data_IF_893183994312
#
_entry.id   IF_893183994312
#
_cell.length_a   1.000
_cell.length_b   1.000
_cell.length_c   1.000
_cell.angle_alpha   90.00
_cell.angle_beta   90.00
_cell.angle_gamma   90.00
#
_symmetry.space_group_name_H-M   'P 1'
#
loop_
_entity.id
_entity.type
_entity.pdbx_description
1 polymer ?
#
# COMPACT_ATOMS: atom_id res chain seq x y z
N UNK A 1 8.78 23.63 -28.03
CA UNK A 1 9.36 22.61 -26.45
C UNK A 1 9.77 22.00 -26.17
N UNK A 2 11.11 21.25 -26.55
CA UNK A 2 11.24 20.26 -26.31
C UNK A 2 10.93 19.49 -25.38
N UNK A 3 10.63 18.09 -25.04
CA UNK A 3 10.62 17.21 -24.10
C UNK A 3 11.97 16.82 -23.63
N UNK A 4 12.44 16.88 -22.85
CA UNK A 4 13.85 16.22 -22.28
C UNK A 4 13.42 15.23 -22.05
N UNK A 5 13.22 14.11 -22.64
CA UNK A 5 13.60 13.08 -22.48
C UNK A 5 14.82 12.04 -21.24
N UNK A 6 14.32 12.46 -20.19
CA UNK A 6 15.80 11.63 -19.25
C UNK A 6 14.88 10.60 -19.53
N UNK A 7 16.22 10.05 -20.04
CA UNK A 7 16.76 8.60 -20.12
C UNK A 7 16.69 8.03 -18.69
N UNK A 8 15.79 7.57 -17.76
CA UNK A 8 15.63 6.93 -16.14
C UNK A 8 16.44 6.16 -16.74
N UNK A 9 17.59 6.16 -16.28
CA UNK A 9 18.92 4.82 -16.54
C UNK A 9 18.49 3.57 -15.45
N UNK A 10 17.39 2.40 -15.94
CA UNK A 10 17.63 1.22 -14.62
C UNK A 10 18.51 0.98 -14.13
N UNK A 11 19.01 0.90 -12.35
CA UNK A 11 19.99 0.05 -11.97
C UNK A 11 20.46 -1.23 -12.48
N UNK A 12 21.40 -1.92 -12.39
CA UNK A 12 21.41 -3.11 -12.90
C UNK A 12 20.25 -4.21 -12.53
N UNK A 13 20.27 -4.41 -11.56
CA UNK A 13 19.13 -4.78 -10.85
C UNK A 13 17.57 -4.69 -11.29
N UNK A 14 17.49 -3.79 -11.03
CA UNK A 14 16.29 -3.03 -11.85
C UNK A 14 15.94 -3.99 -13.33
N UNK A 15 17.00 -3.43 -14.31
CA UNK A 15 16.92 -3.93 -15.76
C UNK A 15 17.00 -5.38 -15.63
N UNK A 16 17.32 -6.31 -14.90
CA UNK A 16 17.84 -7.92 -15.00
C UNK A 16 16.05 -7.87 -14.50
N UNK A 17 15.22 -7.35 -13.90
CA UNK A 17 13.68 -7.93 -13.20
C UNK A 17 13.37 -7.41 -14.71
N UNK A 18 13.36 -6.04 -15.16
CA UNK A 18 12.53 -5.86 -16.39
C UNK A 18 12.79 -7.25 -17.55
N UNK A 19 13.93 -7.31 -17.74
CA UNK A 19 13.79 -8.31 -18.80
C UNK A 19 13.83 -9.94 -18.37
N UNK A 20 14.08 -10.34 -17.10
CA UNK A 20 12.97 -11.79 -16.77
C UNK A 20 11.17 -11.65 -16.83
N UNK A 21 11.26 -10.51 -16.37
CA UNK A 21 9.23 -10.45 -16.81
C UNK A 21 8.75 -10.14 -18.06
N UNK A 22 9.75 -9.55 -18.95
CA UNK A 22 9.44 -9.62 -20.11
C UNK A 22 9.54 -10.68 -21.34
N UNK A 23 10.51 -11.51 -20.71
CA UNK A 23 10.78 -12.68 -21.26
C UNK A 23 9.50 -14.46 -20.42
N UNK A 24 8.99 -13.71 -19.68
CA UNK A 24 7.81 -14.49 -19.35
C UNK A 24 7.84 -15.62 -17.96
N UNK A 25 8.86 -15.06 -17.41
CA UNK A 25 9.57 -15.70 -16.02
C UNK A 25 8.56 -15.58 -14.97
N UNK A 26 8.79 -16.71 -14.48
CA UNK A 26 7.80 -15.96 -12.58
C UNK A 26 9.25 -15.23 -12.09
N UNK A 27 8.74 -14.26 -11.40
CA UNK A 27 10.07 -13.26 -10.38
C UNK A 27 9.51 -12.46 -9.42
N UNK A 28 10.34 -13.05 -8.30
CA UNK A 28 9.87 -12.31 -6.85
C UNK A 28 10.97 -11.20 -6.81
N UNK A 29 10.37 -9.80 -7.20
CA UNK A 29 11.14 -8.64 -7.12
C UNK A 29 11.08 -8.22 -5.31
N UNK A 30 12.12 -8.64 -4.58
CA UNK A 30 12.54 -8.42 -2.91
C UNK A 30 13.41 -6.88 -3.33
N UNK A 31 12.68 -6.38 -2.23
CA UNK A 31 14.13 -4.81 -2.01
C UNK A 31 13.58 -4.42 -0.77
N UNK A 32 14.64 -3.78 -0.37
CA UNK A 32 14.34 -2.62 0.64
C UNK A 32 13.11 -1.17 0.74
N UNK A 33 12.95 -0.83 1.36
CA UNK A 33 12.18 0.32 1.52
C UNK A 33 12.84 1.63 0.89
N UNK A 34 12.64 1.91 -0.15
CA UNK A 34 13.19 3.18 -1.02
C UNK A 34 13.72 3.01 -2.17
N UNK A 35 13.75 2.05 -2.68
CA UNK A 35 14.78 1.27 -3.74
C UNK A 35 14.22 1.11 -5.09
N UNK A 36 12.89 1.61 -5.33
CA UNK A 36 12.36 1.89 -6.51
C UNK A 36 11.67 0.74 -7.23
N UNK A 37 10.63 -0.18 -6.28
CA UNK A 37 10.26 -1.21 -6.50
C UNK A 37 8.91 -0.52 -7.58
N UNK A 38 8.36 -0.13 -6.97
CA UNK A 38 7.09 0.34 -7.47
C UNK A 38 6.89 1.03 -9.16
N UNK A 39 8.67 1.40 -9.04
CA UNK A 39 8.68 2.45 -10.32
C UNK A 39 9.14 1.39 -11.37
N UNK A 40 9.78 0.04 -11.23
CA UNK A 40 10.41 -0.44 -12.06
C UNK A 40 8.73 -1.64 -12.29
N UNK A 41 8.12 -1.87 -11.36
CA UNK A 41 7.00 -2.76 -11.75
C UNK A 41 6.07 -1.82 -12.80
N UNK A 42 6.06 -0.37 -12.51
CA UNK A 42 4.99 -0.12 -13.26
C UNK A 42 5.29 -0.04 -14.98
N UNK A 43 7.16 -0.05 -15.45
CA UNK A 43 7.13 -0.20 -16.37
C UNK A 43 7.20 -1.45 -16.97
N UNK A 44 7.01 -2.52 -16.13
CA UNK A 44 7.11 -4.12 -16.95
C UNK A 44 5.64 -4.15 -16.73
N UNK A 45 4.47 -3.66 -16.07
CA UNK A 45 2.95 -3.59 -15.81
C UNK A 45 3.28 -3.00 -17.19
N UNK A 46 3.30 -1.79 -17.75
CA UNK A 46 3.13 -0.83 -19.18
C UNK A 46 3.32 -2.15 -20.31
N UNK A 47 4.75 -2.30 -20.33
CA UNK A 47 5.30 -3.14 -21.13
C UNK A 47 4.16 -4.71 -21.50
N UNK A 48 4.05 -4.97 -20.55
CA UNK A 48 3.30 -6.21 -20.71
C UNK A 48 1.71 -6.51 -21.04
N UNK A 49 1.23 -5.21 -20.62
CA UNK A 49 -0.12 -4.49 -20.87
C UNK A 49 0.02 -4.20 -22.39
N UNK A 50 0.62 -4.17 -22.94
CA UNK A 50 0.79 -3.98 -24.87
C UNK A 50 0.56 -5.54 -25.62
N UNK A 51 1.09 -6.68 -24.65
CA UNK A 51 0.98 -7.81 -25.46
C UNK A 51 0.04 -8.75 -25.00
N UNK A 52 -0.42 -8.79 -23.49
CA UNK A 52 -0.59 -9.68 -22.66
C UNK A 52 -1.52 -9.29 -21.64
N UNK A 53 -2.97 -9.93 -21.22
CA UNK A 53 -4.07 -9.71 -20.09
C UNK A 53 -3.09 -9.72 -18.92
N UNK A 54 -2.75 -8.70 -18.20
CA UNK A 54 -1.93 -8.49 -17.04
C UNK A 54 -3.23 -7.97 -15.87
N UNK A 55 -3.64 -9.25 -15.03
CA UNK A 55 -3.86 -9.07 -13.93
C UNK A 55 -2.80 -8.18 -12.57
N UNK A 56 -3.04 -6.87 -12.37
CA UNK A 56 -2.58 -6.36 -11.40
C UNK A 56 -3.03 -6.58 -9.77
N UNK A 57 -2.78 -6.96 -8.91
CA UNK A 57 -3.57 -7.31 -7.46
C UNK A 57 -2.90 -6.85 -6.34
N UNK A 58 -3.50 -6.57 -5.45
CA UNK A 58 -2.48 -5.86 -3.74
C UNK A 58 -3.67 -6.54 -2.98
N UNK A 59 -2.73 -6.61 -1.37
CA UNK A 59 -3.97 -6.94 -0.15
C UNK A 59 -4.61 -5.98 0.09
N UNK A 60 -4.49 -4.85 -0.16
CA UNK A 60 -5.11 -3.47 0.15
C UNK A 60 -5.69 -2.75 -0.80
N UNK A 61 -6.83 -1.98 -0.49
CA UNK A 61 -7.45 -1.32 -1.43
C UNK A 61 -6.52 -0.07 -1.61
N UNK A 62 -5.82 0.69 -0.77
CA UNK A 62 -4.67 1.78 -0.66
C UNK A 62 -3.81 0.94 -1.67
N UNK A 63 -2.84 -0.08 -1.45
CA UNK A 63 -1.46 -0.51 -2.40
C UNK A 63 -2.26 -0.97 -3.53
N UNK A 64 -3.37 -1.34 -3.89
CA UNK A 64 -4.11 -1.82 -5.36
C UNK A 64 -4.27 -0.26 -6.16
N UNK A 65 -4.65 0.63 -5.71
CA UNK A 65 -4.83 1.97 -5.99
C UNK A 65 -3.56 2.62 -6.44
N UNK A 66 -2.65 2.30 -5.69
CA UNK A 66 -1.42 3.30 -5.99
C UNK A 66 -0.59 2.40 -6.95
N UNK A 67 -0.59 0.96 -7.09
CA UNK A 67 -0.36 0.44 -8.35
C UNK A 67 -0.84 0.29 -9.46
N UNK A 68 -2.14 0.39 -9.55
CA UNK A 68 -2.86 1.08 -10.56
C UNK A 68 -3.88 -0.62 -10.71
N UNK A 69 -3.96 -1.39 -9.79
CA UNK A 69 -4.50 -2.82 -9.64
C UNK A 69 -6.12 -2.85 -8.81
N UNK A 70 -6.28 -4.22 -9.05
CA UNK A 70 -7.57 -4.08 -8.03
C UNK A 70 -7.08 -4.91 -6.56
N UNK A 71 -7.82 -5.30 -5.65
CA UNK A 71 -7.70 -6.24 -4.54
C UNK A 71 -7.91 -7.40 -4.97
N UNK A 72 -7.04 -8.49 -4.19
CA UNK A 72 -6.84 -10.02 -4.87
C UNK A 72 -8.65 -10.27 -4.18
N UNK A 73 -9.05 -9.93 -3.00
CA UNK A 73 -10.31 -10.40 -2.48
C UNK A 73 -11.16 -10.03 -3.28
N UNK A 74 -11.34 -8.47 -4.32
CA UNK A 74 -12.48 -8.56 -5.23
C UNK A 74 -11.96 -9.15 -6.41
N UNK A 75 -10.75 -9.42 -7.09
CA UNK A 75 -10.33 -10.28 -8.35
C UNK A 75 -10.69 -11.35 -8.27
N UNK A 76 -10.34 -12.06 -7.18
CA UNK A 76 -10.84 -13.44 -7.12
C UNK A 76 -11.75 -14.06 -6.55
N UNK A 77 -12.51 -13.04 -6.16
CA UNK A 77 -13.85 -13.50 -4.83
C UNK A 77 -13.36 -14.17 -4.05
N UNK A 78 -12.12 -14.31 -3.29
CA UNK A 78 -11.28 -14.30 -2.34
C UNK A 78 -12.48 -14.39 -0.71
N UNK A 79 -12.58 -15.49 -0.49
CA UNK A 79 -13.57 -15.75 0.90
C UNK A 79 -12.61 -14.55 1.79
N UNK A 80 -13.06 -13.72 3.19
CA UNK A 80 -12.53 -12.73 4.03
C UNK A 80 -12.23 -13.60 5.50
N UNK A 81 -13.16 -14.78 5.52
CA UNK A 81 -12.78 -15.27 6.82
C UNK A 81 -12.47 -16.84 6.88
N UNK A 82 -11.50 -17.30 7.67
CA UNK A 82 -11.40 -18.94 7.53
C UNK A 82 -10.05 -18.88 6.48
N UNK A 83 -9.25 -20.37 6.78
CA UNK A 83 -8.27 -20.72 5.90
C UNK A 83 -8.61 -20.93 4.63
N UNK A 84 -8.14 -20.54 3.33
CA UNK A 84 -8.37 -21.16 2.26
C UNK A 84 -8.55 -22.52 1.90
N UNK A 85 -9.31 -23.03 1.46
CA UNK A 85 -9.49 -24.50 1.51
C UNK A 85 -10.49 -24.57 0.27
N UNK A 86 -10.10 -26.10 -0.28
CA UNK A 86 -10.75 -26.05 -2.29
C UNK A 86 -12.10 -25.87 -1.73
N UNK A 87 -12.43 -26.94 -0.42
CA UNK A 87 -14.12 -26.26 -0.28
C UNK A 87 -14.70 -25.15 -0.31
N UNK A 88 -14.03 -24.17 0.60
CA UNK A 88 -14.98 -22.74 0.99
C UNK A 88 -14.13 -22.16 -0.22
N UNK A 89 -13.71 -22.27 -1.18
CA UNK A 89 -13.55 -21.44 -2.71
C UNK A 89 -14.85 -20.70 -3.20
N UNK A 90 -15.02 -19.61 -3.62
CA UNK A 90 -16.47 -19.19 -4.13
C UNK A 90 -16.53 -19.88 -5.39
N UNK A 91 -17.56 -20.29 -6.31
CA UNK A 91 -17.85 -20.66 -7.51
C UNK A 91 -17.69 -19.17 -8.33
N UNK A 92 -17.58 -19.26 -9.20
CA UNK A 92 -17.35 -17.32 -10.03
C UNK A 92 -18.41 -17.39 -10.60
N UNK A 93 -19.44 -16.01 -11.10
CA UNK A 93 -20.48 -15.98 -12.13
C UNK A 93 -19.43 -16.25 -13.59
N UNK A 94 -20.37 -16.36 -14.65
CA UNK A 94 -19.80 -16.20 -16.03
C UNK A 94 -18.65 -15.55 -16.30
N UNK A 95 -19.08 -13.56 -16.22
CA UNK A 95 -17.87 -12.65 -16.93
C UNK A 95 -17.12 -12.88 -15.87
N UNK A 96 -16.70 -12.97 -14.44
CA UNK A 96 -15.84 -13.38 -13.46
C UNK A 96 -14.69 -14.39 -13.86
N UNK A 97 -15.31 -15.38 -14.23
CA UNK A 97 -14.92 -16.85 -14.71
C UNK A 97 -14.26 -16.28 -16.20
N UNK A 98 -14.84 -15.64 -16.81
CA UNK A 98 -14.56 -15.40 -18.25
C UNK A 98 -13.03 -14.07 -18.29
N UNK A 99 -12.66 -13.10 -17.77
CA UNK A 99 -11.53 -12.79 -16.82
C UNK A 99 -10.89 -12.89 -16.22
N UNK A 100 -10.46 -14.24 -15.22
CA UNK A 100 -9.46 -14.86 -14.81
C UNK A 100 -9.11 -16.08 -15.52
N UNK A 101 -10.03 -16.17 -16.18
CA UNK A 101 -9.34 -17.53 -17.15
C UNK A 101 -8.49 -16.69 -18.44
N UNK A 102 -8.48 -15.69 -18.67
CA UNK A 102 -8.24 -14.30 -19.90
C UNK A 102 -6.60 -14.62 -19.30
N UNK A 103 -6.12 -13.89 -17.87
CA UNK A 103 -4.99 -13.71 -17.06
C UNK A 103 -3.89 -14.81 -17.89
N UNK A 104 -2.95 -13.72 -18.98
CA UNK A 104 -1.78 -14.21 -18.78
C UNK A 104 -0.89 -14.09 -17.92
N UNK A 105 -0.69 -13.22 -17.30
CA UNK A 105 0.38 -12.38 -15.90
C UNK A 105 -0.21 -11.94 -14.75
N UNK A 106 -0.17 -12.72 -14.00
CA UNK A 106 -0.57 -11.82 -12.48
C UNK A 106 0.70 -11.41 -11.95
N UNK A 107 0.50 -10.12 -11.87
CA UNK A 107 1.45 -9.42 -10.64
C UNK A 107 0.67 -8.95 -9.11
N UNK A 108 1.11 -9.67 -7.83
CA UNK A 108 0.77 -9.12 -6.93
C UNK A 108 1.94 -8.20 -5.93
N UNK A 109 1.57 -6.89 -5.42
CA UNK A 109 2.30 -5.99 -5.36
C UNK A 109 1.97 -6.22 -3.49
N UNK A 110 2.86 -5.61 -2.69
CA UNK A 110 3.17 -5.66 -0.91
C UNK A 110 3.18 -7.10 -0.28
N UNK A 111 3.60 -7.89 -1.27
CA UNK A 111 3.51 -9.60 -1.29
C UNK A 111 3.44 -10.09 -0.04
N UNK A 112 4.48 -9.06 0.60
CA UNK A 112 4.98 -9.24 2.17
C UNK A 112 3.07 -9.54 3.55
N UNK A 113 2.36 -8.23 3.12
CA UNK A 113 1.11 -8.76 3.66
C UNK A 113 0.41 -9.80 3.01
N UNK A 114 0.84 -10.80 2.04
CA UNK A 114 -0.29 -12.10 1.88
C UNK A 114 0.50 -13.10 2.60
N UNK A 115 -1.01 -13.89 3.16
CA UNK A 115 -1.02 -14.70 3.80
C UNK A 115 -0.51 -16.03 2.84
N UNK A 116 -0.31 -17.33 3.02
CA UNK A 116 0.14 -18.68 2.61
C UNK A 116 -1.30 -18.86 2.15
N UNK A 117 -2.09 -19.16 2.55
CA UNK A 117 -3.05 -19.36 2.38
C UNK A 117 -4.26 -19.08 0.97
N UNK A 118 -4.18 -17.37 1.41
CA UNK A 118 -4.59 -16.68 0.07
C UNK A 118 -3.82 -16.69 -0.71
N UNK A 119 -2.44 -17.39 -0.86
CA UNK A 119 -1.86 -17.23 -2.25
C UNK A 119 -2.34 -18.74 -3.03
N UNK A 120 -2.21 -19.57 -2.02
CA UNK A 120 -3.01 -20.86 -2.25
C UNK A 120 -4.56 -20.56 -2.99
N UNK A 121 -5.18 -20.23 -2.18
CA UNK A 121 -6.31 -19.66 -2.01
C UNK A 121 -6.93 -19.10 -3.73
N UNK A 122 -5.99 -18.23 -4.34
CA UNK A 122 -6.34 -17.93 -5.56
C UNK A 122 -6.23 -18.84 -6.61
N UNK A 123 -4.87 -20.00 -6.77
CA UNK A 123 -4.79 -21.01 -7.53
C UNK A 123 -5.94 -22.02 -7.19
N UNK A 124 -6.47 -22.65 -6.14
CA UNK A 124 -7.66 -23.41 -5.71
C UNK A 124 -8.81 -22.63 -6.20
N UNK A 125 -8.99 -21.54 -6.40
CA UNK A 125 -10.63 -20.83 -6.97
C UNK A 125 -10.10 -20.64 -8.44
N UNK A 126 -9.18 -20.56 -9.17
CA UNK A 126 -9.00 -20.53 -10.53
C UNK A 126 -9.14 -22.17 -10.97
N UNK A 127 -8.70 -23.45 -10.36
CA UNK A 127 -9.12 -24.28 -10.60
C UNK A 127 -10.27 -24.83 -10.20
N UNK A 128 -11.03 -24.45 -9.13
CA UNK A 128 -12.23 -24.97 -8.94
C UNK A 128 -13.42 -24.51 -9.74
N UNK A 129 -12.92 -23.44 -10.85
CA UNK A 129 -14.16 -22.47 -11.60
C UNK A 129 -13.85 -23.39 -12.99
N UNK A 130 -12.63 -24.55 -13.46
CA UNK A 130 -12.11 -24.62 -14.32
C UNK A 130 -11.64 -23.69 -15.20
N UNK A 131 -10.95 -22.44 -14.62
CA UNK A 131 -9.62 -21.86 -14.77
C UNK A 131 -8.12 -22.52 -14.95
N UNK A 132 -7.53 -21.80 -15.90
CA UNK A 132 -5.96 -22.18 -15.53
C UNK A 132 -5.41 -21.60 -14.16
N UNK A 133 -4.84 -22.70 -13.76
CA UNK A 133 -4.19 -22.49 -12.39
C UNK A 133 -3.10 -21.29 -12.45
N UNK A 134 -2.36 -20.62 -11.21
CA UNK A 134 -1.24 -20.21 -11.15
C UNK A 134 0.20 -20.92 -11.88
N UNK A 135 0.11 -22.36 -12.15
CA UNK A 135 1.07 -23.24 -12.12
C UNK A 135 1.05 -23.02 -13.98
N UNK A 136 0.19 -22.67 -14.95
CA UNK A 136 -0.28 -22.23 -15.97
C UNK A 136 -0.27 -21.01 -16.60
N UNK A 137 -0.08 -19.54 -15.69
CA UNK A 137 0.42 -18.31 -15.95
C UNK A 137 1.62 -18.17 -15.55
N UNK A 138 1.95 -16.79 -15.95
CA UNK A 138 3.35 -15.87 -15.28
C UNK A 138 2.51 -15.45 -13.90
N UNK A 139 3.63 -15.45 -13.30
CA UNK A 139 3.17 -15.03 -12.05
C UNK A 139 4.57 -13.72 -11.19
N UNK A 140 4.28 -12.77 -11.34
CA UNK A 140 5.07 -11.83 -10.55
C UNK A 140 4.51 -11.34 -9.45
N UNK A 141 5.70 -11.26 -8.39
CA UNK A 141 5.44 -11.12 -7.10
C UNK A 141 6.33 -9.74 -6.28
N UNK A 142 5.89 -8.71 -5.98
CA UNK A 142 6.92 -7.66 -5.40
C UNK A 142 6.35 -7.38 -4.18
N UNK A 143 7.43 -6.93 -3.22
CA UNK A 143 7.44 -6.66 -2.06
C UNK A 143 9.03 -6.70 -1.19
N UNK A 144 8.67 -6.28 -0.12
CA UNK A 144 9.99 -6.18 0.97
C UNK A 144 9.43 -7.18 2.56
N UNK A 145 10.28 -8.34 2.18
CA UNK A 145 9.89 -9.65 3.59
C UNK A 145 9.86 -9.02 4.92
N UNK A 146 10.47 -7.83 5.14
CA UNK A 146 10.52 -7.34 6.45
C UNK A 146 10.08 -6.05 6.66
N UNK A 147 9.13 -6.07 5.46
CA UNK A 147 7.81 -5.05 6.03
C UNK A 147 6.76 -5.67 6.92
N UNK A 148 5.66 -4.81 7.15
CA UNK A 148 4.56 -5.23 7.54
C UNK A 148 3.98 -6.75 6.83
N UNK A 149 3.90 -7.46 7.61
CA UNK A 149 3.72 -9.01 7.45
C UNK A 149 2.31 -8.59 7.90
N UNK A 150 0.80 -10.20 7.78
CA UNK A 150 -0.14 -10.44 7.31
C UNK A 150 -0.66 -10.16 9.39
N UNK A 151 -1.79 -9.08 9.52
CA UNK A 151 -2.20 -8.89 10.62
C UNK A 151 -3.54 -9.91 10.60
N UNK A 152 -3.49 -11.10 12.07
CA UNK A 152 -4.25 -12.00 12.72
C UNK A 152 -4.30 -11.96 13.76
N UNK A 153 -5.25 -12.52 14.19
CA UNK A 153 -5.25 -12.90 15.33
C UNK A 153 -4.76 -14.50 15.81
N UNK A 154 -4.39 -14.57 17.57
CA UNK A 154 -3.82 -15.71 17.40
C UNK A 154 -4.68 -17.19 17.14
N UNK A 155 -5.65 -17.05 17.14
CA UNK A 155 -6.25 -18.41 16.99
C UNK A 155 -6.55 -18.84 15.06
N UNK A 156 -6.24 -17.91 14.81
CA UNK A 156 -5.93 -17.89 13.00
C UNK A 156 -4.63 -17.94 13.03
N UNK A 157 -3.65 -17.75 13.63
CA UNK A 157 -2.68 -18.11 13.25
C UNK A 157 -2.15 -19.28 13.63
N UNK A 158 -2.73 -19.69 14.82
CA UNK A 158 -2.51 -21.21 15.19
C UNK A 158 -3.24 -22.12 14.67
N UNK A 159 -4.44 -21.67 13.25
CA UNK A 159 -5.01 -22.84 12.66
C UNK A 159 -3.85 -22.68 11.68
N UNK A 160 -3.51 -21.75 10.78
CA UNK A 160 -2.46 -21.20 9.78
C UNK A 160 -1.20 -21.61 9.77
N UNK A 161 -0.24 -22.36 10.95
CA UNK A 161 0.77 -22.89 11.56
C UNK A 161 -0.01 -24.33 11.77
N UNK A 162 -0.80 -24.54 11.67
CA UNK A 162 -0.92 -26.30 11.67
C UNK A 162 -1.63 -26.41 10.26
N UNK A 163 -1.08 -25.79 9.31
CA UNK A 163 -1.46 -26.11 7.57
C UNK A 163 -0.71 -25.75 7.06
N UNK A 164 0.47 -24.96 7.73
CA UNK A 164 1.44 -24.10 7.25
C UNK A 164 2.60 -24.09 7.95
N UNK A 165 4.20 -24.40 7.47
CA UNK A 165 5.22 -24.09 8.62
C UNK A 165 5.25 -22.70 8.72
N UNK A 166 4.77 -21.50 8.20
CA UNK A 166 5.09 -20.59 8.39
C UNK A 166 3.83 -19.24 8.17
N UNK A 167 3.80 -18.42 8.40
CA UNK A 167 2.69 -17.25 8.11
C UNK A 167 2.85 -16.50 6.63
N UNK A 168 4.34 -16.54 6.33
CA UNK A 168 4.09 -15.38 4.71
C UNK A 168 3.67 -16.23 3.56
N UNK A 169 3.48 -15.69 2.58
CA UNK A 169 3.36 -16.61 1.12
C UNK A 169 4.28 -17.36 0.67
N UNK A 170 5.64 -17.16 1.11
CA UNK A 170 6.64 -18.27 0.87
C UNK A 170 6.33 -19.60 0.95
N UNK A 171 5.72 -19.94 2.46
CA UNK A 171 5.43 -21.06 2.69
C UNK A 171 3.70 -21.96 2.13
N UNK A 172 3.44 -20.96 0.84
CA UNK A 172 2.31 -21.22 0.39
C UNK A 172 2.94 -22.70 -1.07
N UNK A 173 2.25 -23.54 -1.05
CA UNK A 173 1.70 -24.86 -1.32
C UNK A 173 2.09 -24.50 -3.17
N UNK A 174 1.37 -23.61 -3.85
CA UNK A 174 1.73 -23.35 -4.83
C UNK A 174 2.83 -22.68 -5.41
N UNK A 175 3.13 -21.41 -3.62
CA UNK A 175 4.66 -20.52 -4.19
C UNK A 175 5.50 -22.22 -4.23
N UNK A 176 5.43 -23.22 -3.69
CA UNK A 176 6.80 -23.93 -4.00
C UNK A 176 6.92 -24.47 -5.21
N UNK A 177 5.79 -24.43 -5.40
CA UNK A 177 5.53 -25.73 -7.06
C UNK A 177 6.18 -24.63 -8.38
N UNK A 178 5.86 -23.44 -7.99
CA UNK A 178 6.33 -22.14 -8.63
C UNK A 178 7.88 -21.49 -9.10
N UNK A 179 8.46 -22.10 -10.32
CA UNK A 179 10.07 -21.68 -9.98
C UNK A 179 10.27 -20.45 -10.22
N UNK A 180 10.52 -19.49 -9.32
CA UNK A 180 10.78 -17.84 -9.47
C UNK A 180 12.23 -17.50 -8.85
N UNK A 181 12.50 -16.65 -10.09
CA UNK A 181 13.62 -16.36 -10.17
C UNK A 181 13.45 -14.85 -9.19
N UNK A 182 14.71 -14.84 -8.21
CA UNK A 182 14.48 -13.94 -6.94
C UNK A 182 15.21 -12.61 -7.30
N UNK A 183 14.85 -11.76 -7.31
CA UNK A 183 16.08 -10.04 -7.79
C UNK A 183 15.53 -9.34 -6.19
N UNK A 184 16.65 -9.45 -5.58
CA UNK A 184 16.77 -8.34 -4.33
C UNK A 184 17.49 -6.98 -4.76
N UNK A 185 16.77 -5.60 -5.20
CA UNK A 185 17.09 -4.37 -4.84
C UNK A 185 17.81 -4.05 -3.91
N UNK A 186 19.01 -3.87 -3.48
CA UNK A 186 19.74 -3.19 -2.98
C UNK A 186 20.13 -1.79 -2.61
N UNK A 187 19.77 -1.03 -3.61
CA UNK A 187 20.41 0.58 -4.03
C UNK A 187 19.26 1.16 -3.38
N UNK A 188 19.18 1.91 -2.12
CA UNK A 188 18.38 2.83 -1.53
C UNK A 188 18.06 4.02 -1.84
N UNK A 189 17.28 4.60 -2.53
CA UNK A 189 17.14 6.62 -3.48
C UNK A 189 16.06 6.85 -2.69
N UNK A 190 15.54 6.51 -1.47
CA UNK A 190 14.95 7.42 -0.61
C UNK A 190 16.25 8.29 0.35
N UNK A 191 16.38 7.73 0.99
CA UNK A 191 17.43 8.44 2.24
C UNK A 191 19.36 8.50 1.55
N UNK A 192 20.21 9.35 1.96
CA UNK A 192 21.26 9.88 1.47
C UNK A 192 22.42 9.30 2.27
N UNK A 193 21.78 9.27 3.79
CA UNK A 193 22.63 9.24 5.16
C UNK A 193 23.03 7.74 5.46
N UNK A 194 24.45 7.13 5.01
CA UNK A 194 24.80 6.11 4.97
C UNK A 194 24.82 5.27 6.24
N UNK A 195 24.90 5.96 7.38
CA UNK A 195 25.12 5.72 8.85
C UNK A 195 23.45 5.25 9.76
N UNK A 196 22.65 5.65 9.35
CA UNK A 196 21.08 5.88 9.50
C UNK A 196 20.39 4.82 8.48
N UNK A 197 20.78 4.09 7.24
CA UNK A 197 20.58 3.34 6.38
C UNK A 197 21.40 1.72 7.41
N UNK A 198 22.42 2.21 7.48
CA UNK A 198 23.16 1.10 8.13
C UNK A 198 22.29 0.54 9.54
N UNK A 199 22.19 1.78 10.74
CA UNK A 199 21.32 1.42 11.69
C UNK A 199 20.11 0.63 11.05
N UNK A 200 19.21 1.46 10.23
CA UNK A 200 18.31 0.99 9.48
C UNK A 200 18.07 -0.57 9.26
N UNK A 201 19.09 -0.95 8.73
CA UNK A 201 19.19 -2.20 8.16
C UNK A 201 18.95 -3.42 9.25
N UNK A 202 19.88 -2.95 9.78
CA UNK A 202 19.95 -3.62 11.65
C UNK A 202 18.94 -3.93 12.26
N UNK A 203 18.06 -2.52 12.39
CA UNK A 203 16.37 -3.00 12.73
C UNK A 203 15.80 -4.00 11.94
N UNK A 204 15.87 -3.83 10.25
CA UNK A 204 15.15 -4.41 9.30
C UNK A 204 15.25 -5.66 9.35
N UNK A 205 16.55 -6.28 10.03
CA UNK A 205 17.02 -7.56 10.31
C UNK A 205 16.55 -8.24 11.21
N UNK A 206 15.67 -7.59 12.03
CA UNK A 206 14.92 -7.93 13.90
C UNK A 206 16.48 -7.47 14.59
N UNK A 207 17.41 -6.85 14.35
CA UNK A 207 18.71 -6.68 15.13
C UNK A 207 17.66 -5.35 16.42
N UNK A 208 18.66 -5.13 17.16
CA UNK A 208 18.71 -3.54 18.38
C UNK A 208 19.46 -2.91 18.30
N UNK A 209 19.15 -1.91 17.79
CA UNK A 209 20.40 -0.58 17.69
C UNK A 209 20.33 0.47 18.44
N UNK A 210 21.17 0.75 19.07
CA UNK A 210 21.30 1.96 20.05
C UNK A 210 21.28 3.46 19.51
N UNK A 211 21.57 3.54 17.98
CA UNK A 211 22.00 4.37 17.56
C UNK A 211 20.50 5.78 17.36
N UNK A 212 19.27 4.57 17.34
CA UNK A 212 18.06 5.61 17.80
C UNK A 212 17.63 5.97 18.47
N UNK A 213 18.62 5.64 19.78
CA UNK A 213 18.34 6.67 20.71
C UNK A 213 18.54 8.29 21.30
N UNK A 214 19.58 8.77 20.20
CA UNK A 214 19.88 9.70 20.24
C UNK A 214 18.66 10.99 19.45
N UNK A 215 17.61 10.16 19.02
CA UNK A 215 16.20 10.50 18.86
C UNK A 215 14.84 10.43 19.90
N UNK A 216 15.40 9.94 20.98
CA UNK A 216 14.34 10.58 21.91
C UNK A 216 14.32 11.52 22.46
N UNK A 217 12.97 12.22 22.66
CA UNK A 217 12.22 13.11 22.83
C UNK A 217 11.26 12.92 23.81
N UNK A 218 10.53 14.36 24.42
CA UNK A 218 9.36 14.37 25.07
C UNK A 218 8.58 15.01 23.78
N UNK A 219 8.52 15.80 23.44
CA UNK A 219 7.84 16.56 22.09
C UNK A 219 8.06 16.09 20.76
N UNK A 220 6.58 16.62 20.22
CA UNK A 220 6.49 15.93 18.73
C UNK A 220 6.58 16.82 17.76
N UNK A 221 7.38 16.64 16.90
CA UNK A 221 7.88 17.21 15.40
C UNK A 221 7.05 16.52 14.34
N UNK A 222 6.67 16.92 13.56
CA UNK A 222 6.02 16.91 12.35
C UNK A 222 5.00 16.11 12.42
N UNK A 223 4.36 14.97 11.55
CA UNK A 223 3.62 13.69 11.90
C UNK A 223 3.76 12.58 13.32
N UNK A 224 2.92 12.56 13.70
CA UNK A 224 3.04 11.26 14.55
C UNK A 224 2.96 9.71 13.82
N UNK A 225 3.59 8.66 13.81
CA UNK A 225 3.62 7.58 13.61
C UNK A 225 3.38 6.85 14.81
N UNK A 226 2.46 5.86 14.66
CA UNK A 226 2.08 5.14 15.70
C UNK A 226 1.60 4.11 15.47
N UNK A 227 1.60 2.65 16.50
CA UNK A 227 1.81 1.00 15.91
C UNK A 227 0.47 1.01 16.56
N UNK A 228 -0.67 1.72 17.42
CA UNK A 228 -2.09 1.48 17.23
C UNK A 228 -2.90 2.65 17.00
N UNK A 229 -4.14 2.43 16.77
CA UNK A 229 -5.14 3.26 16.12
C UNK A 229 -5.75 4.29 17.07
N UNK A 230 -5.66 3.53 18.40
CA UNK A 230 -5.97 4.14 19.40
C UNK A 230 -5.46 5.73 19.81
N UNK A 231 -4.17 5.23 19.62
CA UNK A 231 -3.11 6.50 19.93
C UNK A 231 -3.12 7.56 18.68
N UNK A 232 -3.11 7.00 18.05
CA UNK A 232 -3.53 8.18 16.00
C UNK A 232 -4.86 8.79 16.30
N UNK A 233 -6.17 8.30 16.91
CA UNK A 233 -7.00 8.49 17.38
C UNK A 233 -7.18 9.69 18.55
N UNK A 234 -6.45 9.70 19.29
CA UNK A 234 -6.23 9.94 20.62
C UNK A 234 -5.04 11.79 20.34
N UNK A 235 -3.97 11.47 19.11
CA UNK A 235 -3.55 12.85 18.67
C UNK A 235 -4.43 13.58 17.64
N UNK A 236 -4.66 13.03 16.83
CA UNK A 236 -6.14 13.38 16.10
C UNK A 236 -7.25 14.20 16.83
N UNK A 237 -7.68 13.60 17.41
CA UNK A 237 -9.04 14.28 18.37
C UNK A 237 -8.33 15.51 19.32
N UNK A 238 -6.98 15.05 19.82
CA UNK A 238 -6.48 16.70 20.62
C UNK A 238 -5.91 17.62 19.59
N UNK A 239 -5.34 16.91 18.46
CA UNK A 239 -5.10 18.39 17.61
C UNK A 239 -6.33 19.04 16.81
N UNK A 240 -7.95 18.39 16.85
CA UNK A 240 -8.90 18.76 16.52
C UNK A 240 -9.75 20.26 17.42
N UNK A 241 -9.71 19.61 18.98
CA UNK A 241 -9.89 19.85 20.03
C UNK A 241 -8.95 21.30 20.33
N UNK A 242 -7.54 21.03 20.13
CA UNK A 242 -7.05 22.41 20.68
C UNK A 242 -7.10 23.49 19.72
N UNK A 243 -8.05 23.70 18.12
CA UNK A 243 -8.12 24.21 17.29
C UNK A 243 -9.29 25.17 17.60
N UNK A 244 -9.33 26.40 17.72
CA UNK A 244 -10.53 27.08 17.82
C UNK A 244 -11.07 27.59 17.03
N UNK A 245 -12.98 27.93 17.09
CA UNK A 245 -13.74 27.92 15.83
C UNK A 245 -14.93 26.58 15.82
N UNK A 246 -15.27 27.18 14.91
CA UNK A 246 -16.57 26.18 14.16
C UNK A 246 -15.43 24.54 13.20
N UNK A 247 -16.52 23.94 14.11
CA UNK A 247 -16.74 22.33 13.45
C UNK A 247 -17.42 22.62 12.05
N UNK A 248 -16.74 22.20 10.64
CA UNK A 248 -17.24 21.54 9.59
C UNK A 248 -16.89 20.48 9.47
N UNK A 249 -17.99 19.70 9.08
CA UNK A 249 -18.37 18.31 8.48
C UNK A 249 -18.92 18.46 7.21
N UNK A 250 -18.36 17.34 6.76
CA UNK A 250 -18.65 16.90 5.13
C UNK A 250 -18.83 15.41 4.95
N UNK A 251 -19.91 15.05 4.44
CA UNK A 251 -20.21 13.95 4.51
C UNK A 251 -20.40 13.28 3.08
N UNK A 252 -19.57 11.73 2.78
CA UNK A 252 -18.88 11.48 1.79
C UNK A 252 -20.39 11.12 0.69
N UNK A 253 -20.50 11.04 -0.40
CA UNK A 253 -21.73 10.28 -0.95
C UNK A 253 -20.89 9.08 -1.87
N UNK A 254 -21.48 8.34 -1.34
CA UNK A 254 -20.71 6.88 -1.68
C UNK A 254 -22.01 6.39 -3.18
N UNK A 255 -21.49 5.23 -4.24
CA UNK A 255 -22.48 5.28 -5.31
C UNK A 255 -21.66 3.65 -5.65
N UNK A 256 -22.63 3.37 -6.50
CA UNK A 256 -22.60 1.87 -6.87
C UNK A 256 -22.19 0.53 -5.72
N UNK A 257 -21.43 -0.52 -5.92
CA UNK A 257 -21.17 -1.71 -5.47
C UNK A 257 -19.66 -1.56 -4.71
N UNK A 258 -19.91 -0.70 -3.49
CA UNK A 258 -18.90 -0.29 -2.69
C UNK A 258 -19.02 0.25 -0.89
N UNK A 259 -18.23 -0.44 0.00
CA UNK A 259 -18.42 -0.35 0.91
C UNK A 259 -17.12 1.15 0.97
N UNK A 260 -17.72 1.78 2.53
CA UNK A 260 -16.67 3.31 3.28
C UNK A 260 -15.38 2.58 3.56
N UNK A 261 -15.25 0.88 3.98
CA UNK A 261 -13.59 0.66 3.92
C UNK A 261 -13.17 0.34 2.48
N UNK A 262 -13.41 0.06 1.17
CA UNK A 262 -12.90 0.33 -0.38
C UNK A 262 -11.88 1.48 0.06
N UNK A 263 -11.98 2.41 0.66
CA UNK A 263 -11.53 3.84 0.11
C UNK A 263 -10.86 4.31 1.26
N UNK A 264 -10.00 5.26 0.96
CA UNK A 264 -8.92 5.93 2.02
C UNK A 264 -9.39 7.31 2.40
N UNK A 265 -10.71 7.16 2.28
CA UNK A 265 -10.81 8.59 2.42
C UNK A 265 -12.09 8.21 3.93
N UNK A 266 -12.82 9.34 4.74
CA UNK A 266 -13.70 8.95 6.02
C UNK A 266 -14.37 9.72 5.12
N UNK A 267 -15.75 8.50 5.13
CA UNK A 267 -16.81 9.00 4.87
C UNK A 267 -17.49 10.48 5.82
N UNK A 268 -17.05 10.67 7.02
CA UNK A 268 -17.73 11.87 7.49
C UNK A 268 -16.06 12.54 7.84
N UNK A 269 -15.90 13.50 7.23
CA UNK A 269 -14.64 14.28 7.47
C UNK A 269 -15.14 15.51 8.76
N UNK A 270 -14.83 15.42 9.48
CA UNK A 270 -14.48 16.71 10.45
C UNK A 270 -13.20 17.85 10.58
N UNK A 271 -13.20 18.87 10.26
CA UNK A 271 -12.12 19.65 10.26
C UNK A 271 -12.69 21.14 10.74
N UNK A 272 -11.37 21.90 11.11
CA UNK A 272 -11.58 23.47 12.00
C UNK A 272 -10.76 24.17 11.15
N UNK A 273 -10.68 25.20 10.79
CA UNK A 273 -9.82 25.98 10.01
C UNK A 273 -8.72 26.10 11.14
N UNK A 274 -7.13 26.67 10.02
CA UNK A 274 -6.23 25.82 11.18
C UNK A 274 -5.72 24.62 11.26
N UNK A 275 -6.68 23.41 11.35
CA UNK A 275 -6.26 22.05 11.59
C UNK A 275 -5.07 21.87 10.73
N UNK A 276 -4.38 20.60 10.88
CA UNK A 276 -3.33 20.14 10.04
C UNK A 276 -3.91 19.09 9.47
N UNK A 277 -3.77 19.56 8.47
CA UNK A 277 -4.34 17.95 7.27
C UNK A 277 -3.14 17.16 6.05
N UNK A 278 -3.87 16.29 5.98
CA UNK A 278 -3.12 15.19 4.91
C UNK A 278 -4.05 15.60 3.77
N UNK A 279 -3.17 15.32 2.51
CA UNK A 279 -4.22 15.67 1.12
C UNK A 279 -3.76 13.85 0.54
N UNK A 280 -4.76 13.18 -0.23
CA UNK A 280 -4.77 11.31 -0.06
C UNK A 280 -4.61 11.32 -1.27
N UNK A 281 -4.54 12.19 -2.63
CA UNK A 281 -4.39 12.04 -4.02
C UNK A 281 -3.28 12.55 -4.41
N UNK A 282 -2.97 12.42 -5.89
CA UNK A 282 -2.49 13.69 -6.61
C UNK A 282 -2.99 14.36 -7.30
N UNK A 283 -2.79 15.60 -7.13
CA UNK A 283 -3.93 16.55 -8.07
C UNK A 283 -3.24 16.50 -9.60
N UNK A 284 -4.05 17.08 -10.24
CA UNK A 284 -3.88 16.73 -11.77
C UNK A 284 -2.59 17.71 -12.13
N UNK A 285 -2.09 18.87 -11.48
CA UNK A 285 -0.82 19.37 -12.30
C UNK A 285 0.30 19.10 -11.48
N UNK A 286 -0.20 17.72 -10.39
CA UNK A 286 1.30 17.77 -9.37
C UNK A 286 1.54 18.87 -8.49
N UNK A 287 0.96 20.14 -8.07
CA UNK A 287 1.14 20.81 -7.26
C UNK A 287 1.05 19.88 -5.58
N UNK A 288 0.09 19.22 -5.31
CA UNK A 288 0.17 18.26 -4.36
C UNK A 288 0.12 16.83 -4.46
N UNK A 289 0.81 16.22 -3.81
CA UNK A 289 0.98 14.94 -3.72
C UNK A 289 0.85 14.17 -2.80
N UNK A 290 0.00 12.71 -3.01
CA UNK A 290 -0.85 11.99 -2.10
C UNK A 290 0.63 12.10 -0.68
N UNK A 291 0.34 12.16 0.52
CA UNK A 291 1.07 12.66 2.05
C UNK A 291 1.74 14.05 1.99
N UNK A 292 1.01 15.17 1.02
CA UNK A 292 1.88 16.04 1.34
C UNK A 292 0.78 17.12 2.51
N UNK A 293 1.46 17.47 3.23
CA UNK A 293 0.86 18.04 5.18
C UNK A 293 0.79 19.10 4.81
N UNK A 294 -0.77 19.76 5.33
CA UNK A 294 -0.44 21.46 5.35
C UNK A 294 -1.67 21.46 6.03
N UNK A 295 -1.96 23.09 6.20
CA UNK A 295 -3.05 23.48 6.92
C UNK A 295 -4.33 23.72 6.70
N UNK A 296 -5.30 23.22 7.14
CA UNK A 296 -6.34 23.51 6.12
C UNK A 296 -7.23 25.10 6.20
N UNK A 297 -7.55 26.02 5.82
CA UNK A 297 -7.95 26.63 5.74
C UNK A 297 -9.77 27.22 4.34
N UNK A 298 -10.20 27.67 5.38
CA UNK A 298 -11.77 27.79 4.79
C UNK A 298 -11.86 29.05 4.49
N UNK A 299 -12.30 29.71 2.85
CA UNK A 299 -12.94 31.10 2.64
C UNK A 299 -14.14 30.63 1.81
N UNK A 300 -15.27 31.63 2.80
CA UNK A 300 -16.53 31.56 2.10
C UNK A 300 -16.90 29.86 2.18
N UNK A 301 -17.22 29.65 0.88
CA UNK A 301 -17.47 27.66 0.60
C UNK A 301 -16.26 27.36 0.14
N UNK A 302 -15.00 27.88 -0.35
CA UNK A 302 -13.68 27.26 -1.01
C UNK A 302 -12.82 27.04 0.52
N UNK A 303 -11.97 25.67 0.11
CA UNK A 303 -11.72 24.94 1.15
C UNK A 303 -10.25 24.93 0.36
N UNK A 304 -8.74 24.98 1.04
CA UNK A 304 -7.47 24.79 0.74
C UNK A 304 -6.68 24.40 1.95
N UNK A 305 -6.04 24.15 1.22
CA UNK A 305 -4.31 23.41 1.83
C UNK A 305 -3.73 24.42 2.26
N UNK A 306 -2.96 24.80 3.21
CA UNK A 306 -1.84 25.99 3.20
C UNK A 306 -0.72 24.86 3.22
N UNK A 307 0.66 24.74 2.64
CA UNK A 307 1.81 24.26 2.20
C UNK A 307 2.84 25.31 1.75
N UNK A 308 3.97 25.33 2.67
CA UNK A 308 4.85 26.43 2.54
C UNK A 308 4.58 27.95 2.57
N UNK A 309 3.31 28.34 3.03
CA UNK A 309 3.25 29.79 3.04
C UNK A 309 2.08 29.94 1.69
N UNK A 310 1.91 29.09 0.72
CA UNK A 310 1.18 29.08 -1.21
C UNK A 310 -0.16 28.13 -0.60
N UNK A 311 -1.55 28.18 -0.39
CA UNK A 311 -2.66 28.02 -0.80
C UNK A 311 -3.02 27.10 -2.18
N UNK A 312 -3.65 26.05 -1.91
CA UNK A 312 -3.86 25.33 -2.56
C UNK A 312 -5.72 24.68 -2.97
N UNK A 313 -6.57 25.18 -3.66
CA UNK A 313 -7.75 24.74 -3.68
C UNK A 313 -8.02 23.62 -3.03
N UNK A 314 -8.94 22.83 -2.77
CA UNK A 314 -9.06 21.24 -2.61
C UNK A 314 -10.64 21.26 -3.00
N UNK A 315 -10.94 20.79 -4.01
CA UNK A 315 -12.12 19.90 -4.97
C UNK A 315 -12.73 18.69 -4.32
N UNK A 316 -13.72 18.42 -4.34
CA UNK A 316 -14.55 17.07 -4.17
C UNK A 316 -14.11 16.17 -4.89
N UNK A 317 -13.31 14.99 -5.03
CA UNK A 317 -12.54 14.31 -5.43
C UNK A 317 -13.20 12.38 -5.22
N UNK A 318 -13.59 11.92 -6.55
CA UNK A 318 -14.01 10.89 -7.13
C UNK A 318 -12.98 10.09 -6.89
N UNK A 319 -13.02 8.86 -5.55
CA UNK A 319 -12.21 7.58 -5.36
C UNK A 319 -13.26 6.51 -6.31
N UNK A 320 -12.62 5.71 -7.07
CA UNK A 320 -13.19 4.99 -8.08
C UNK A 320 -12.76 3.19 -7.50
N UNK A 321 -14.17 2.80 -7.06
CA UNK A 321 -13.62 1.07 -6.90
C UNK A 321 -13.56 0.21 -8.22
N UNK A 322 -12.67 -0.25 -8.59
CA UNK A 322 -12.40 -0.52 -9.94
C UNK A 322 -12.56 -2.22 -9.63
N UNK A 323 -13.36 -3.05 -10.50
CA UNK A 323 -12.73 -4.46 -10.95
C UNK A 323 -12.62 -4.59 -12.15
N UNK A 324 -11.70 -5.79 -12.48
CA UNK A 324 -11.57 -6.19 -13.69
C UNK A 324 -12.55 -6.91 -14.81
N UNK A 325 -13.14 -6.75 -16.20
CA UNK A 325 -14.15 -7.20 -16.91
C UNK A 325 -13.41 -7.66 -17.96
N UNK A 326 -14.21 -8.61 -18.93
CA UNK A 326 -13.69 -9.13 -19.78
C UNK A 326 -14.35 -8.47 -20.99
N UNK A 327 -13.50 -7.61 -21.75
CA UNK A 327 -14.44 -7.88 -23.18
C UNK A 327 -13.90 -8.84 -24.16
N UNK A 328 -15.44 -9.02 -24.43
CA UNK A 328 -15.52 -10.23 -25.61
C UNK A 328 -15.13 -9.80 -27.03
N UNK A 329 -14.76 -8.63 -27.36
CA UNK A 329 -14.63 -7.98 -29.03
C UNK A 329 -13.28 -7.82 -28.54
N UNK A 330 -12.37 -7.26 -27.50
CA UNK A 330 -11.12 -7.15 -27.42
C UNK A 330 -10.07 -8.25 -27.33
N UNK A 331 -11.12 -9.07 -26.63
CA UNK A 331 -10.19 -10.55 -25.83
C UNK A 331 -9.44 -10.17 -24.83
N UNK A 332 -9.61 -8.45 -24.24
CA UNK A 332 -9.20 -8.16 -23.06
C UNK A 332 -9.85 -7.80 -21.83
N UNK A 333 -9.01 -8.10 -20.45
CA UNK A 333 -9.41 -7.58 -19.43
C UNK A 333 -9.05 -6.13 -19.14
N UNK A 334 -9.84 -5.04 -18.67
CA UNK A 334 -10.17 -4.33 -18.32
C UNK A 334 -11.16 -3.56 -17.08
N UNK A 335 -10.16 -2.40 -16.55
CA UNK A 335 -10.45 -2.10 -15.43
C UNK A 335 -11.96 -1.44 -15.32
N UNK A 336 -13.03 -1.85 -14.62
CA UNK A 336 -13.82 -0.85 -14.93
C UNK A 336 -14.59 -0.67 -13.91
N UNK A 337 -15.28 0.76 -13.44
CA UNK A 337 -15.74 1.54 -12.37
C UNK A 337 -16.80 0.73 -11.80
N UNK A 338 -16.88 -0.02 -10.31
CA UNK A 338 -17.93 -0.91 -9.97
C UNK A 338 -18.34 -0.08 -8.55
N UNK A 339 -18.10 0.96 -8.36
CA UNK A 339 -18.77 1.86 -7.28
C UNK A 339 -17.72 3.18 -6.93
N UNK A 340 -18.10 4.40 -6.34
CA UNK A 340 -17.27 5.55 -6.37
C UNK A 340 -17.51 5.67 -4.59
N UNK A 341 -16.83 6.36 -4.38
CA UNK A 341 -16.38 7.87 -3.30
C UNK A 341 -16.47 8.90 -3.12
N UNK A 342 -17.31 9.94 -3.28
CA UNK A 342 -17.01 11.30 -3.84
C UNK A 342 -16.41 11.99 -2.25
N UNK A 343 -15.59 12.70 -1.92
CA UNK A 343 -15.18 13.11 -0.83
C UNK A 343 -14.24 14.12 -0.96
N UNK A 344 -14.24 15.32 -0.53
CA UNK A 344 -12.55 16.18 -0.26
C UNK A 344 -11.39 15.29 0.24
N UNK A 345 -10.23 14.57 -0.54
CA UNK A 345 -8.94 14.14 -0.39
C UNK A 345 -8.41 14.36 0.61
N UNK A 346 -9.19 14.47 2.14
CA UNK A 346 -8.23 14.85 2.83
C UNK A 346 -8.63 14.10 4.00
N UNK A 347 -7.50 13.78 5.43
CA UNK A 347 -7.97 13.32 6.18
C UNK A 347 -6.76 14.70 7.80
N UNK A 348 -7.56 14.24 8.77
CA UNK A 348 -6.66 15.05 9.99
C UNK A 348 -5.71 14.21 10.13
N UNK A 349 -4.36 14.99 10.15
CA UNK A 349 -2.52 14.70 9.77
C UNK A 349 -1.78 15.04 11.09
N UNK A 350 -2.34 15.30 12.41
CA UNK A 350 -1.58 14.91 13.73
C UNK A 350 -0.99 13.84 13.90
N UNK A 351 -1.51 13.17 13.93
CA UNK A 351 -1.32 11.32 13.85
C UNK A 351 -1.77 10.06 12.47
N UNK A 352 -1.10 9.39 12.08
CA UNK A 352 -1.28 8.06 11.20
C UNK A 352 -0.93 7.16 11.78
N UNK A 353 -1.64 5.48 11.35
CA UNK A 353 -0.63 4.42 12.05
C UNK A 353 0.02 4.08 10.97
N UNK A 354 1.52 3.64 11.61
CA UNK A 354 2.50 3.00 10.86
C UNK A 354 1.73 2.06 9.38
N UNK A 355 1.22 1.05 9.62
CA UNK A 355 0.35 0.64 8.92
C UNK A 355 -0.08 1.52 7.29
N UNK A 356 -0.83 2.46 7.95
CA UNK A 356 -1.19 3.57 6.82
C UNK A 356 -0.32 4.61 6.12
N UNK A 357 1.10 4.59 7.10
CA UNK A 357 1.91 5.04 6.35
C UNK A 357 2.92 4.30 4.96
N UNK A 358 2.87 3.34 5.10
CA UNK A 358 3.13 2.50 3.75
C UNK A 358 2.97 2.97 2.68
N UNK A 359 4.11 2.34 2.00
CA UNK A 359 4.56 3.67 0.99
C UNK A 359 4.49 5.36 0.99
N UNK A 360 4.40 5.68 2.00
CA UNK A 360 4.15 7.06 2.20
C UNK A 360 5.82 7.56 2.83
N UNK A 361 6.16 8.92 2.36
CA UNK A 361 7.82 9.61 2.75
C UNK A 361 7.15 11.19 3.30
N UNK A 362 8.25 11.39 4.85
CA UNK A 362 7.78 12.65 5.48
C UNK A 362 9.06 13.30 5.11
N UNK A 363 9.25 14.63 5.67
CA UNK A 363 10.96 15.15 6.16
C UNK A 363 10.88 15.22 7.68
N UNK A 364 9.59 15.45 8.46
CA UNK A 364 9.33 15.19 9.89
C UNK A 364 8.48 13.81 10.56
N UNK A 365 8.92 13.15 11.34
CA UNK A 365 8.01 12.14 12.07
C UNK A 365 8.58 12.01 13.01
N UNK A 366 7.07 12.03 14.17
CA UNK A 366 7.55 11.40 14.94
C UNK A 366 6.84 10.17 15.24
N UNK A 367 8.16 8.81 15.68
CA UNK A 367 7.40 7.90 15.88
C UNK A 367 7.11 7.57 17.24
N UNK A 368 6.00 7.49 17.73
CA UNK A 368 5.41 7.31 19.17
C UNK A 368 5.23 5.85 19.24
N UNK A 369 6.15 5.25 20.39
CA UNK A 369 6.30 3.89 20.79
C UNK A 369 5.66 3.87 21.92
N UNK A 370 5.18 4.75 22.87
CA UNK A 370 4.38 4.68 24.07
C UNK A 370 4.01 3.76 24.19
N UNK A 371 3.11 3.19 23.09
CA UNK A 371 2.70 1.38 22.88
C UNK A 371 3.34 0.92 22.33
N UNK A 372 4.04 -0.29 22.86
CA UNK A 372 4.87 -1.11 21.85
C UNK A 372 4.65 -1.56 20.15
N UNK A 373 5.57 -1.46 19.62
CA UNK A 373 4.90 -2.51 17.99
C UNK A 373 4.26 -4.03 18.68
N UNK A 374 3.12 -4.49 18.07
CA UNK A 374 2.76 -5.42 18.06
C UNK A 374 2.75 -6.55 16.47
N UNK A 375 3.19 -6.18 15.68
CA UNK A 375 3.61 -6.59 14.29
C UNK A 375 4.81 -6.28 14.03
N UNK A 376 5.62 -7.27 13.58
CA UNK A 376 6.99 -7.72 12.93
C UNK A 376 6.95 -6.69 11.92
N UNK A 377 8.42 -6.00 11.41
CA UNK A 377 8.60 -5.04 10.70
C UNK A 377 7.90 -3.43 10.99
N UNK A 378 7.01 -3.13 11.73
CA UNK A 378 6.19 -2.20 12.10
C UNK A 378 7.43 -1.08 12.60
N UNK A 379 8.27 -1.55 13.40
CA UNK A 379 9.06 -0.43 13.94
C UNK A 379 10.15 0.01 13.21
N UNK A 380 10.63 -0.96 11.58
CA UNK A 380 11.12 -0.84 10.55
C UNK A 380 10.86 -0.27 9.47
N UNK A 381 9.12 -0.13 9.51
CA UNK A 381 8.57 0.79 8.49
C UNK A 381 8.34 1.94 9.54
N UNK A 382 8.27 2.21 10.51
CA UNK A 382 7.92 3.46 11.11
C UNK A 382 9.14 4.28 10.73
N UNK A 383 10.40 4.07 11.07
CA UNK A 383 11.55 4.12 10.68
C UNK A 383 12.14 4.73 9.70
N UNK A 384 11.46 3.66 8.46
CA UNK A 384 12.20 4.34 7.34
C UNK A 384 11.14 5.66 6.42
N UNK A 385 10.05 6.02 7.15
CA UNK A 385 9.03 7.14 6.69
C UNK A 385 9.49 8.55 6.31
N UNK A 386 10.79 8.34 7.38
CA UNK A 386 11.36 9.91 7.32
C UNK A 386 12.77 10.02 6.20
N UNK A 387 13.20 11.22 5.84
CA UNK A 387 13.87 11.20 4.19
C UNK A 387 15.06 11.57 5.06
N UNK A 388 15.21 12.20 6.61
CA UNK A 388 16.89 12.28 6.97
C UNK A 388 16.52 12.07 8.34
N UNK A 389 17.71 11.66 8.74
CA UNK A 389 18.07 11.31 10.28
C UNK A 389 17.35 12.79 10.85
N UNK A 390 17.74 14.15 10.99
CA UNK A 390 17.06 14.92 11.60
C UNK A 390 16.06 15.23 11.42
N UNK A 391 15.26 14.99 10.78
CA UNK A 391 13.76 14.58 10.88
C UNK A 391 12.91 13.67 11.87
N UNK A 392 13.73 12.69 12.32
CA UNK A 392 13.21 11.75 13.06
C UNK A 392 12.98 12.07 14.45
N UNK A 393 12.01 11.88 15.30
CA UNK A 393 11.88 11.86 16.86
C UNK A 393 11.21 10.61 17.28
N UNK A 394 11.53 10.41 18.29
CA UNK A 394 11.28 8.59 18.97
C UNK A 394 10.57 9.36 20.44
N UNK A 395 9.77 8.74 20.70
CA UNK A 395 8.70 8.74 21.93
C UNK A 395 8.62 7.41 22.90
N UNK A 396 8.85 7.32 24.01
CA UNK A 396 8.65 6.10 24.16
C UNK A 396 8.39 6.47 25.69
N UNK A 397 7.35 5.57 26.11
CA UNK A 397 6.84 5.35 27.80
C UNK A 397 8.58 5.46 28.84
N UNK A 398 8.81 6.31 29.88
CA UNK A 398 9.70 6.78 30.53
C UNK A 398 9.24 4.97 31.96
#
# INVERSE_FOLDING_TARGET
MEQKNIEMKLSKKQQEFYDLALRGKNVFLSGKAGTGKSFVSKLVINELAKKKNIAVVAPTGVAATNIGGATMHSTFSLPIYGVMEFQNCNFLRSEKRAVINSIDTLLIDEISMVRPDMLDGIHLTMKKNGCRGLDEIQVIVVGDMKQLQPVMDDNFKSMLLKKYQGLDFTYSNIFKKLNFSTIELDEVLRQSDNEFITHLNVVRDGGKSNYFRKFLANETKGIVLAPHNSTVKKYNKKGLDAQSGELFTYDAHIEGKCKETDFNFESRLEVKDGCKIMYLVNSKNNQLVNGTIGTFRKRGDNLFIEVGGEQFAIDRFKSEKKEYVYNEQTEKIELQEVGSMTQYPIKLAYAVSIHKSQGMTFDEVTLDLSMPCFAEGQLYVGLSRVTSPSGLTIIVNR
#
